data_IF_729560555524
#
_entry.id   IF_729560555524
#
_cell.length_a   1.000
_cell.length_b   1.000
_cell.length_c   1.000
_cell.angle_alpha   90.00
_cell.angle_beta   90.00
_cell.angle_gamma   90.00
#
_symmetry.space_group_name_H-M   'P 1'
#
loop_
_entity.id
_entity.type
_entity.pdbx_description
1 polymer ?
#
# COMPACT_ATOMS: atom_id res chain seq x y z
N UNK A 1 1.10 -6.92 1.41
CA UNK A 1 1.51 -6.68 -0.51
C UNK A 1 3.12 -6.39 -0.80
N UNK A 2 3.74 -6.82 -1.63
CA UNK A 2 5.13 -6.30 -1.99
C UNK A 2 4.91 -4.97 -2.66
N UNK A 3 5.89 -3.87 -1.96
CA UNK A 3 6.17 -2.03 -2.35
C UNK A 3 6.00 -2.25 -3.85
N UNK A 4 5.63 -1.08 -4.28
CA UNK A 4 6.37 -1.46 -5.83
C UNK A 4 7.88 -0.54 -5.59
N UNK A 5 7.68 0.29 -4.46
CA UNK A 5 9.66 0.43 -4.58
C UNK A 5 10.50 -0.62 -4.36
N UNK A 6 9.85 -1.79 -4.03
CA UNK A 6 10.68 -3.22 -3.44
C UNK A 6 12.21 -3.01 -4.59
N UNK A 7 12.19 -2.62 -5.82
CA UNK A 7 13.91 -2.66 -6.73
C UNK A 7 14.40 -1.61 -5.96
N UNK A 8 14.28 -0.66 -5.04
CA UNK A 8 15.05 0.29 -3.87
C UNK A 8 15.54 -0.33 -3.58
N UNK A 9 15.84 -1.56 -2.81
CA UNK A 9 16.41 -2.54 -2.03
C UNK A 9 17.97 -3.18 -2.57
N UNK A 10 18.21 -3.09 -4.21
CA UNK A 10 18.93 -3.49 -4.34
C UNK A 10 20.14 -2.89 -4.36
N UNK A 11 20.56 -1.71 -3.87
CA UNK A 11 21.63 -1.14 -4.20
C UNK A 11 21.35 -0.11 -2.19
N UNK A 12 22.42 0.32 -2.14
CA UNK A 12 22.75 0.51 -0.64
C UNK A 12 22.16 2.74 -0.69
N UNK A 13 22.55 3.19 -1.83
CA UNK A 13 22.18 4.67 -2.21
C UNK A 13 21.04 4.69 -2.33
N UNK A 14 20.28 3.67 -2.87
CA UNK A 14 18.86 3.70 -3.36
C UNK A 14 17.69 3.48 -2.04
N UNK A 15 18.00 2.49 -1.42
CA UNK A 15 17.85 1.55 -0.33
C UNK A 15 17.44 2.80 0.56
N UNK A 16 17.91 3.89 0.99
CA UNK A 16 17.32 5.19 1.81
C UNK A 16 16.16 5.92 1.22
N UNK A 17 16.13 5.41 -0.04
CA UNK A 17 14.67 6.20 -0.77
C UNK A 17 13.57 4.79 -0.12
N UNK A 18 13.80 3.93 -0.33
CA UNK A 18 12.75 2.85 -0.01
C UNK A 18 11.61 3.21 1.14
N UNK A 19 12.18 3.15 2.36
CA UNK A 19 11.35 3.65 3.45
C UNK A 19 10.52 4.55 3.57
N UNK A 20 10.92 5.81 2.73
CA UNK A 20 9.94 6.91 2.53
C UNK A 20 9.06 6.46 1.51
N UNK A 21 9.42 6.22 -0.05
CA UNK A 21 8.67 5.82 -1.08
C UNK A 21 7.53 4.70 -0.37
N UNK A 22 8.05 3.52 0.14
CA UNK A 22 6.76 2.74 0.73
C UNK A 22 5.96 3.33 1.92
N UNK A 23 6.25 4.20 3.02
CA UNK A 23 5.50 5.13 3.45
C UNK A 23 4.64 5.66 2.57
N UNK A 24 5.32 6.53 1.30
CA UNK A 24 3.90 7.33 0.59
C UNK A 24 3.15 6.35 0.13
N UNK A 25 3.36 4.65 -0.68
CA UNK A 25 2.33 4.08 -0.50
C UNK A 25 1.28 3.73 0.67
N UNK A 26 1.63 3.51 1.53
CA UNK A 26 0.84 3.05 2.90
C UNK A 26 0.13 4.43 3.41
N UNK A 27 0.71 5.58 3.37
CA UNK A 27 -0.24 6.85 3.50
C UNK A 27 -1.69 6.72 2.41
N UNK A 28 -1.35 6.72 0.57
CA UNK A 28 -2.54 6.63 -0.17
C UNK A 28 -3.59 5.68 0.61
N UNK A 29 -2.71 3.99 0.95
CA UNK A 29 -3.72 3.10 1.03
C UNK A 29 -4.85 3.85 2.45
N UNK A 30 -3.99 4.62 3.24
CA UNK A 30 -4.93 5.22 4.28
C UNK A 30 -5.88 6.61 3.85
N UNK A 31 -5.36 6.48 2.85
CA UNK A 31 -6.34 8.07 2.38
C UNK A 31 -5.68 9.27 2.63
N UNK A 32 -4.73 9.70 3.52
CA UNK A 32 -3.49 10.38 3.42
C UNK A 32 -3.13 11.08 2.25
N UNK A 33 -3.52 11.80 1.22
CA UNK A 33 -3.67 12.11 0.36
C UNK A 33 -2.18 13.52 0.24
N UNK A 34 -1.89 14.16 1.38
CA UNK A 34 -1.38 14.95 1.76
C UNK A 34 -0.15 14.49 2.01
N UNK A 35 0.00 13.77 2.98
CA UNK A 35 1.33 12.71 3.49
C UNK A 35 1.97 12.24 1.97
N UNK A 36 1.08 11.53 1.03
CA UNK A 36 1.67 11.12 -0.17
C UNK A 36 2.50 12.33 -0.72
N UNK A 37 1.59 13.46 -1.71
CA UNK A 37 2.46 14.43 -1.65
C UNK A 37 3.31 14.93 -0.97
N UNK A 38 3.87 15.38 0.07
CA UNK A 38 5.19 15.56 0.64
C UNK A 38 5.96 14.28 0.89
N UNK A 39 5.95 13.26 1.18
CA UNK A 39 6.87 12.00 0.81
C UNK A 39 7.50 11.61 -0.61
N UNK A 40 6.29 11.87 -1.28
CA UNK A 40 6.71 11.86 -2.83
C UNK A 40 8.04 13.05 -3.35
N UNK A 41 7.38 14.67 -2.83
CA UNK A 41 8.37 15.56 -3.03
C UNK A 41 9.70 15.04 -2.54
N UNK A 42 9.60 14.42 -0.63
CA UNK A 42 10.97 14.09 -0.45
C UNK A 42 11.88 12.97 -1.38
N UNK A 43 11.34 12.25 -1.39
CA UNK A 43 11.72 10.92 -2.39
C UNK A 43 12.86 12.09 -3.77
N UNK A 44 11.61 12.61 -4.72
CA UNK A 44 12.18 13.16 -5.76
C UNK A 44 13.39 14.22 -5.41
N UNK A 45 13.12 14.91 -4.16
CA UNK A 45 14.36 15.77 -4.14
C UNK A 45 15.95 15.22 -3.72
N UNK A 46 15.32 13.74 -3.02
CA UNK A 46 16.26 13.05 -2.77
C UNK A 46 17.05 12.32 -4.06
N UNK A 47 16.30 12.10 -5.12
CA UNK A 47 16.92 11.55 -6.55
C UNK A 47 17.23 12.11 -7.23
N UNK A 48 16.83 13.84 -6.73
CA UNK A 48 17.56 14.73 -8.35
C UNK A 48 18.78 14.95 -7.39
N UNK A 49 19.68 14.63 -6.36
CA UNK A 49 20.96 14.85 -5.40
C UNK A 49 21.51 13.92 -6.04
N UNK A 50 21.35 12.30 -5.40
CA UNK A 50 21.74 11.13 -6.23
C UNK A 50 22.17 11.24 -7.92
N UNK A 51 21.20 11.86 -8.51
CA UNK A 51 21.58 11.93 -10.07
C UNK A 51 22.97 13.02 -10.14
N UNK A 52 22.84 13.91 -9.61
CA UNK A 52 23.46 14.94 -9.67
C UNK A 52 25.12 14.39 -9.40
N UNK A 53 24.95 13.89 -8.37
CA UNK A 53 26.14 13.19 -7.67
C UNK A 53 26.52 11.72 -8.58
N UNK A 54 25.71 11.23 -9.18
CA UNK A 54 26.51 10.21 -10.24
C UNK A 54 26.67 11.15 -11.98
N UNK A 55 26.21 11.83 -12.34
CA UNK A 55 26.26 12.69 -13.34
C UNK A 55 27.57 13.43 -12.89
N UNK A 56 27.90 14.02 -12.20
CA UNK A 56 29.07 14.89 -11.94
C UNK A 56 28.74 16.28 -12.25
N UNK A 57 27.41 16.55 -11.78
CA UNK A 57 26.80 18.10 -11.78
C UNK A 57 26.95 18.70 -10.32
N UNK A 58 27.71 19.45 -10.32
CA UNK A 58 27.65 20.61 -9.13
C UNK A 58 26.44 21.38 -8.62
N UNK A 59 26.01 20.89 -7.00
CA UNK A 59 24.63 21.57 -6.95
C UNK A 59 25.31 22.52 -5.57
N UNK A 60 24.84 23.53 -5.78
CA UNK A 60 25.21 24.52 -4.70
C UNK A 60 24.60 23.79 -3.30
N UNK A 61 25.40 24.23 -2.28
CA UNK A 61 25.34 23.84 -0.76
C UNK A 61 23.93 24.14 -0.25
N UNK A 62 23.55 25.41 -0.86
CA UNK A 62 22.05 25.83 -0.06
C UNK A 62 20.83 25.52 -1.10
N UNK A 63 21.04 25.10 -2.38
CA UNK A 63 19.96 25.56 -3.28
C UNK A 63 18.19 24.69 -2.19
N UNK A 64 17.45 25.07 -2.85
CA UNK A 64 16.26 24.59 -2.68
C UNK A 64 16.00 23.10 -3.78
N UNK A 65 15.11 22.81 -3.57
CA UNK A 65 14.64 21.58 -4.79
C UNK A 65 14.14 22.38 -6.26
N UNK A 66 14.07 23.51 -5.95
CA UNK A 66 13.47 24.10 -7.81
C UNK A 66 14.89 24.36 -8.46
N UNK A 67 16.13 24.62 -7.50
CA UNK A 67 16.89 25.49 -7.97
C UNK A 67 17.76 24.15 -8.11
N UNK A 68 17.87 23.51 -7.82
CA UNK A 68 18.37 21.79 -7.93
C UNK A 68 17.56 21.42 -9.41
N UNK A 69 16.54 21.09 -9.59
CA UNK A 69 15.37 20.88 -10.68
C UNK A 69 16.34 22.04 -11.70
N UNK A 70 16.36 22.66 -11.78
CA UNK A 70 16.67 23.50 -13.26
C UNK A 70 17.75 23.94 -13.35
N UNK A 71 19.03 23.02 -12.97
CA UNK A 71 20.26 22.63 -12.82
C UNK A 71 19.87 21.27 -13.83
N UNK A 72 19.60 20.48 -12.96
CA UNK A 72 19.48 19.17 -13.48
C UNK A 72 18.97 18.83 -14.89
N UNK A 73 17.92 19.54 -15.14
CA UNK A 73 16.93 19.34 -16.60
C UNK A 73 17.20 19.60 -17.22
N UNK A 74 18.36 20.28 -17.62
CA UNK A 74 19.54 20.33 -18.90
C UNK A 74 20.52 19.22 -19.08
N UNK A 75 20.55 18.29 -17.92
CA UNK A 75 21.37 16.98 -18.31
C UNK A 75 20.14 16.03 -18.10
N UNK A 76 18.87 15.80 -18.29
CA UNK A 76 17.90 14.96 -18.69
C UNK A 76 17.56 14.85 -19.76
N UNK A 77 17.80 13.85 -20.86
CA UNK A 77 17.34 13.93 -22.07
C UNK A 77 15.87 13.38 -22.14
N UNK A 78 15.33 12.61 -21.23
CA UNK A 78 13.96 12.27 -21.12
C UNK A 78 12.62 13.28 -20.54
N UNK A 79 12.02 14.24 -21.48
CA UNK A 79 11.22 15.04 -21.48
C UNK A 79 10.44 14.66 -20.09
N UNK A 80 9.56 13.69 -20.11
CA UNK A 80 8.47 12.88 -18.87
C UNK A 80 9.42 12.79 -17.89
N UNK A 81 10.29 12.34 -17.75
CA UNK A 81 10.99 12.77 -16.43
C UNK A 81 11.35 14.23 -15.91
N UNK A 82 12.08 14.50 -16.57
CA UNK A 82 11.74 15.87 -16.30
C UNK A 82 10.84 17.01 -15.72
N UNK A 83 9.24 16.68 -16.49
CA UNK A 83 7.80 17.30 -16.26
C UNK A 83 7.45 16.40 -15.14
N UNK A 84 7.68 15.45 -14.72
CA UNK A 84 7.57 14.78 -13.75
C UNK A 84 7.63 15.13 -12.12
N UNK A 85 9.22 15.19 -12.51
CA UNK A 85 10.11 16.15 -11.06
C UNK A 85 8.92 17.27 -10.80
N UNK A 86 9.03 18.25 -11.89
CA UNK A 86 8.72 19.56 -11.97
C UNK A 86 6.78 19.83 -11.43
N UNK A 87 6.29 18.90 -11.25
CA UNK A 87 4.61 18.29 -11.29
C UNK A 87 4.88 17.69 -9.51
N UNK A 88 5.58 17.13 -9.24
CA UNK A 88 5.92 16.42 -8.08
C UNK A 88 6.33 17.69 -7.16
N UNK A 89 7.06 18.59 -7.64
CA UNK A 89 7.48 19.71 -6.69
C UNK A 89 6.30 20.57 -6.76
N UNK A 90 5.23 20.99 -7.74
CA UNK A 90 4.47 22.00 -7.61
C UNK A 90 2.99 20.92 -6.69
N UNK A 91 2.87 20.23 -6.70
CA UNK A 91 1.82 19.52 -5.57
C UNK A 91 2.83 19.13 -4.30
N UNK A 92 3.32 19.11 -4.20
CA UNK A 92 4.44 18.48 -2.97
C UNK A 92 4.58 19.82 -2.06
N UNK A 93 4.82 21.07 -3.11
CA UNK A 93 5.07 22.63 -2.22
C UNK A 93 3.48 23.23 -1.65
N UNK A 94 2.57 23.22 -2.68
CA UNK A 94 1.30 23.05 -2.11
C UNK A 94 0.60 22.26 -0.85
N UNK A 95 1.14 20.42 -0.44
CA UNK A 95 1.00 19.82 0.13
C UNK A 95 1.88 20.58 1.61
N UNK A 96 2.66 20.95 1.13
CA UNK A 96 3.85 21.19 2.66
C UNK A 96 3.68 22.23 3.61
N UNK A 97 3.09 23.76 2.57
CA UNK A 97 3.11 24.70 3.07
C UNK A 97 1.64 25.48 3.30
N UNK A 98 0.38 25.04 2.75
CA UNK A 98 -0.84 25.29 2.99
C UNK A 98 -1.77 24.38 3.33
N UNK A 99 -2.80 25.13 4.48
CA UNK A 99 -3.57 24.60 5.14
C UNK A 99 -4.93 24.17 4.31
N UNK A 100 -4.84 22.35 4.21
CA UNK A 100 -6.47 21.59 3.56
C UNK A 100 -6.15 22.13 1.98
N UNK A 101 -4.69 21.62 1.56
CA UNK A 101 -4.39 21.88 0.22
C UNK A 101 -5.18 21.06 -0.69
N UNK A 102 -5.85 21.97 -1.59
CA UNK A 102 -6.56 21.49 -2.59
C UNK A 102 -6.38 20.26 -3.36
N UNK A 103 -4.88 20.69 -3.78
CA UNK A 103 -4.10 19.40 -4.90
C UNK A 103 -4.36 18.11 -3.57
N UNK A 104 -4.47 18.39 -2.46
CA UNK A 104 -4.32 16.62 -2.38
C UNK A 104 -5.63 15.58 -2.00
N UNK A 105 -5.57 15.76 -3.46
CA UNK A 105 -6.83 14.63 -3.98
C UNK A 105 -6.50 13.48 -4.23
N UNK A 106 -7.06 12.38 -4.33
CA UNK A 106 -6.97 11.11 -4.25
C UNK A 106 -6.29 10.44 -6.03
N UNK A 107 -6.54 11.29 -6.70
CA UNK A 107 -5.47 11.56 -8.54
C UNK A 107 -4.69 12.33 -8.11
N UNK A 108 -4.44 13.54 -7.92
CA UNK A 108 -2.68 14.06 -7.65
C UNK A 108 -2.02 12.89 -6.27
N UNK A 109 -2.82 12.30 -5.69
CA UNK A 109 -1.50 11.28 -4.62
C UNK A 109 -1.11 10.49 -5.95
N UNK A 110 -2.63 9.68 -6.44
CA UNK A 110 -1.79 8.50 -7.62
C UNK A 110 -1.08 9.21 -9.06
N UNK A 111 -1.47 10.08 -9.10
CA UNK A 111 -0.36 10.27 -10.25
C UNK A 111 1.06 10.82 -10.08
N UNK A 112 0.85 11.52 -8.83
CA UNK A 112 2.82 11.89 -8.06
C UNK A 112 3.37 10.73 -7.53
N UNK A 113 2.95 9.36 -6.86
CA UNK A 113 3.18 8.18 -6.94
C UNK A 113 3.43 7.87 -8.34
N UNK A 114 3.03 7.50 -9.17
CA UNK A 114 3.30 6.92 -10.59
C UNK A 114 4.73 7.69 -11.01
N UNK A 115 4.43 8.93 -10.51
CA UNK A 115 5.73 9.86 -11.41
C UNK A 115 6.88 9.76 -10.79
N UNK A 116 7.18 9.49 -9.39
CA UNK A 116 7.94 8.80 -8.66
C UNK A 116 8.71 8.05 -8.90
N UNK A 117 7.70 6.83 -8.56
CA UNK A 117 7.96 5.23 -9.58
C UNK A 117 8.41 5.20 -11.01
N UNK A 118 7.94 6.29 -11.92
CA UNK A 118 8.88 6.36 -13.31
C UNK A 118 10.13 7.01 -12.99
N UNK A 119 10.58 7.84 -11.87
CA UNK A 119 11.82 8.71 -12.14
C UNK A 119 12.53 7.55 -11.68
N UNK A 120 12.33 6.89 -10.36
CA UNK A 120 12.89 6.14 -9.32
C UNK A 120 13.79 5.05 -10.73
N UNK A 121 12.46 4.51 -11.27
CA UNK A 121 12.94 3.40 -12.54
C UNK A 121 13.97 3.58 -13.59
N UNK A 122 14.03 5.03 -14.09
CA UNK A 122 14.77 6.03 -14.93
C UNK A 122 15.90 5.79 -14.07
N UNK A 123 16.38 6.47 -12.57
CA UNK A 123 17.48 6.83 -11.77
C UNK A 123 18.20 5.50 -11.70
N UNK A 124 17.63 4.42 -11.45
CA UNK A 124 18.16 2.83 -11.23
C UNK A 124 18.73 2.29 -12.52
N UNK A 125 17.91 2.09 -13.45
CA UNK A 125 17.92 1.56 -14.67
C UNK A 125 19.32 2.39 -15.54
N UNK A 126 19.37 3.45 -15.49
CA UNK A 126 20.61 4.20 -16.59
C UNK A 126 21.91 4.55 -15.15
N UNK A 127 21.57 4.70 -14.08
CA UNK A 127 23.19 4.91 -12.83
C UNK A 127 22.93 4.23 -11.73
N UNK A 128 22.15 3.14 -11.63
CA UNK A 128 22.93 1.62 -10.70
C UNK A 128 22.57 0.36 -11.11
N UNK A 129 21.67 -0.12 -12.05
CA UNK A 129 21.87 -1.32 -12.42
C UNK A 129 21.14 -1.58 -13.90
N UNK A 130 21.94 -1.81 -14.62
CA UNK A 130 21.21 -2.39 -16.29
C UNK A 130 21.04 -3.10 -16.30
N UNK A 131 20.71 -4.62 -15.42
CA UNK A 131 20.06 -5.54 -15.69
C UNK A 131 18.43 -5.30 -15.16
N UNK A 132 18.56 -4.05 -14.31
CA UNK A 132 17.04 -3.91 -13.86
C UNK A 132 16.41 -3.87 -15.15
N UNK A 133 14.99 -4.33 -15.62
CA UNK A 133 14.73 -4.68 -16.54
C UNK A 133 13.71 -3.57 -16.86
N UNK A 134 13.66 -3.23 -18.23
CA UNK A 134 12.93 -2.28 -18.86
C UNK A 134 11.21 -2.61 -18.70
N UNK A 135 10.60 -3.40 -17.97
CA UNK A 135 9.38 -3.98 -17.85
C UNK A 135 9.06 -3.98 -16.22
N UNK A 136 9.88 -2.78 -15.52
CA UNK A 136 9.74 -2.58 -14.62
C UNK A 136 8.77 -1.05 -14.95
N UNK A 137 8.94 -0.16 -15.86
CA UNK A 137 8.29 0.87 -16.57
C UNK A 137 6.74 0.84 -16.11
N UNK A 138 6.36 -0.60 -16.94
CA UNK A 138 5.03 -0.98 -16.62
C UNK A 138 4.00 -1.49 -15.54
N UNK A 139 5.17 -2.38 -14.88
CA UNK A 139 4.89 -2.60 -12.87
C UNK A 139 4.00 -1.98 -12.48
N UNK A 140 3.98 -0.82 -12.44
CA UNK A 140 3.34 -0.43 -11.57
C UNK A 140 1.81 -0.13 -10.86
N UNK A 141 1.66 -0.52 -10.01
CA UNK A 141 0.14 -1.06 -9.47
C UNK A 141 -0.41 0.03 -8.22
N UNK A 142 -1.50 0.29 -8.62
CA UNK A 142 -2.24 1.24 -7.48
C UNK A 142 -2.29 0.54 -6.05
N UNK A 143 -1.82 1.32 -5.33
CA UNK A 143 -1.95 0.85 -3.80
C UNK A 143 -3.10 0.50 -3.14
N UNK A 144 -3.48 -0.65 -2.94
CA UNK A 144 -4.44 -1.11 -2.27
C UNK A 144 -4.59 -1.11 -0.95
N UNK A 145 -5.63 -0.88 -0.02
CA UNK A 145 -5.65 -1.21 1.48
C UNK A 145 -5.66 -2.71 1.50
N UNK A 146 -4.70 -3.24 2.40
CA UNK A 146 -4.96 -4.60 2.60
C UNK A 146 -6.22 -4.83 3.57
N UNK A 147 -7.16 -5.79 2.83
CA UNK A 147 -8.44 -6.25 3.78
C UNK A 147 -7.19 -6.77 5.59
N UNK A 148 -8.13 -5.66 5.97
CA UNK A 148 -7.67 -5.95 7.27
C UNK A 148 -8.36 -7.07 7.85
N UNK A 149 -8.04 -8.45 7.76
CA UNK A 149 -8.58 -9.35 8.51
C UNK A 149 -9.17 -8.95 10.09
N UNK A 150 -10.35 -8.78 10.14
CA UNK A 150 -11.00 -8.25 11.50
C UNK A 150 -10.46 -9.54 12.44
N UNK A 151 -9.60 -8.93 13.25
CA UNK A 151 -9.41 -9.47 14.18
C UNK A 151 -9.69 -9.90 15.57
N UNK A 152 -11.12 -9.82 15.05
CA UNK A 152 -12.21 -9.92 15.81
C UNK A 152 -13.02 -11.13 15.28
N UNK A 153 -13.06 -12.19 15.33
CA UNK A 153 -13.83 -13.26 14.72
C UNK A 153 -13.55 -14.46 16.06
N UNK A 154 -15.21 -14.51 16.49
CA UNK A 154 -15.31 -15.29 17.35
C UNK A 154 -15.18 -16.76 17.01
N UNK A 155 -14.74 -17.85 17.67
CA UNK A 155 -15.03 -19.30 17.18
C UNK A 155 -16.20 -20.13 17.73
N UNK A 156 -17.31 -20.95 17.63
CA UNK A 156 -17.84 -21.27 18.20
C UNK A 156 -17.79 -22.77 17.59
N UNK A 157 -17.99 -24.05 18.54
CA UNK A 157 -18.45 -25.34 18.65
C UNK A 157 -19.90 -25.65 18.50
N UNK A 158 -20.05 -26.22 17.68
CA UNK A 158 -21.71 -26.94 17.73
C UNK A 158 -21.70 -28.29 17.49
N UNK A 159 -22.25 -29.11 18.51
CA UNK A 159 -22.91 -30.35 18.11
C UNK A 159 -24.04 -30.85 17.24
N UNK A 160 -24.15 -31.22 16.77
CA UNK A 160 -25.52 -31.71 16.12
C UNK A 160 -26.16 -33.15 15.92
N UNK A 161 -27.03 -33.65 16.65
CA UNK A 161 -27.76 -34.89 16.50
C UNK A 161 -29.23 -34.63 15.58
N UNK A 162 -29.37 -35.96 14.38
CA UNK A 162 -29.95 -36.00 13.75
C UNK A 162 -31.56 -36.35 14.31
N UNK A 163 -32.50 -36.05 13.31
CA UNK A 163 -34.06 -36.41 13.17
C UNK A 163 -34.24 -37.74 13.57
N UNK A 164 -34.66 -38.67 14.59
CA UNK A 164 -35.24 -39.94 14.74
C UNK A 164 -36.62 -40.01 14.86
N UNK A 165 -37.42 -39.27 13.73
CA UNK A 165 -39.11 -39.29 13.53
C UNK A 165 -39.14 -40.72 12.40
N UNK A 166 -38.13 -41.32 11.77
CA UNK A 166 -38.36 -42.29 10.53
C UNK A 166 -37.55 -43.89 11.46
N UNK A 167 -37.16 -43.53 12.94
CA UNK A 167 -37.17 -44.94 13.67
C UNK A 167 -35.34 -45.65 13.35
N UNK A 168 -34.51 -44.51 12.46
CA UNK A 168 -33.66 -45.27 12.25
C UNK A 168 -32.23 -44.52 13.05
N UNK A 169 -32.50 -44.27 13.97
CA UNK A 169 -31.06 -43.97 14.38
C UNK A 169 -30.19 -44.95 15.30
N UNK A 170 -30.52 -46.45 15.07
CA UNK A 170 -29.63 -47.35 15.25
C UNK A 170 -28.51 -47.01 14.13
N UNK A 171 -28.76 -46.85 12.89
CA UNK A 171 -27.38 -46.69 12.39
C UNK A 171 -26.72 -45.49 12.20
N UNK A 172 -26.92 -44.78 13.44
CA UNK A 172 -25.90 -43.46 13.51
C UNK A 172 -25.48 -43.69 15.03
N UNK A 173 -25.55 -44.74 15.69
CA UNK A 173 -25.07 -45.00 17.15
C UNK A 173 -23.72 -45.05 17.08
N UNK A 174 -23.05 -43.77 18.04
CA UNK A 174 -21.90 -43.58 17.95
C UNK A 174 -21.13 -42.26 16.88
N UNK A 175 -22.74 -41.79 16.27
CA UNK A 175 -21.96 -40.51 14.54
C UNK A 175 -22.00 -39.31 15.34
N UNK A 176 -21.03 -38.65 15.65
CA UNK A 176 -21.25 -37.37 16.19
C UNK A 176 -20.58 -36.19 14.98
N UNK A 177 -21.61 -35.30 14.42
CA UNK A 177 -21.24 -34.18 13.88
C UNK A 177 -20.49 -32.66 14.45
N UNK A 178 -19.73 -32.85 14.77
CA UNK A 178 -19.19 -31.68 15.52
C UNK A 178 -18.18 -30.58 14.28
N UNK A 179 -19.27 -29.19 14.23
CA UNK A 179 -18.75 -28.67 13.58
C UNK A 179 -18.24 -27.25 14.23
N UNK A 180 -17.00 -26.47 13.26
CA UNK A 180 -16.52 -25.00 14.11
C UNK A 180 -17.42 -24.07 12.95
N UNK A 181 -17.48 -22.56 13.31
CA UNK A 181 -17.97 -21.98 12.75
C UNK A 181 -17.13 -20.90 13.39
N UNK A 182 -17.27 -19.52 12.52
CA UNK A 182 -16.77 -17.84 12.98
C UNK A 182 -17.79 -17.38 12.72
N UNK A 183 -18.09 -16.03 13.42
CA UNK A 183 -18.49 -15.17 13.19
C UNK A 183 -17.82 -13.82 13.83
N UNK A 184 -18.47 -12.62 12.99
CA UNK A 184 -17.58 -11.44 13.37
C UNK A 184 -18.13 -10.91 14.44
N UNK A 185 -16.91 -10.08 15.33
CA UNK A 185 -16.92 -10.01 16.81
C UNK A 185 -17.92 -8.63 16.68
N UNK A 186 -17.91 -7.89 16.03
CA UNK A 186 -18.77 -6.75 15.73
C UNK A 186 -20.00 -6.85 16.77
N UNK A 187 -20.75 -7.94 17.20
CA UNK A 187 -22.17 -7.93 17.63
C UNK A 187 -21.47 -8.25 19.15
N UNK A 188 -21.41 -6.94 19.84
CA UNK A 188 -21.24 -6.77 21.60
C UNK A 188 -22.03 -7.48 22.20
N UNK A 189 -23.48 -7.45 21.78
CA UNK A 189 -24.72 -7.56 22.50
C UNK A 189 -24.83 -8.88 22.27
N UNK A 190 -24.39 -9.75 21.47
CA UNK A 190 -24.82 -11.05 20.93
C UNK A 190 -23.98 -11.83 22.60
N UNK A 191 -25.39 -12.79 22.77
CA UNK A 191 -25.13 -13.32 24.10
C UNK A 191 -24.30 -14.61 23.57
N UNK A 192 -22.72 -14.60 23.75
CA UNK A 192 -22.01 -16.28 23.83
C UNK A 192 -22.14 -16.94 24.83
N UNK A 193 -22.85 -17.65 25.96
CA UNK A 193 -23.45 -18.09 26.55
C UNK A 193 -23.50 -19.74 26.15
N UNK A 194 -23.06 -20.45 26.44
CA UNK A 194 -23.19 -22.21 26.06
C UNK A 194 -24.56 -22.06 25.50
N UNK A 195 -25.52 -22.57 24.53
CA UNK A 195 -26.65 -22.43 24.02
C UNK A 195 -27.58 -21.28 23.86
N UNK A 196 -26.89 -20.38 23.89
CA UNK A 196 -27.60 -18.74 24.35
C UNK A 196 -28.67 -19.40 22.24
N UNK A 197 -29.76 -18.23 22.40
CA UNK A 197 -30.46 -18.34 21.10
C UNK A 197 -30.04 -17.65 20.06
N UNK A 198 -29.14 -16.85 20.14
CA UNK A 198 -27.99 -16.26 19.47
C UNK A 198 -27.41 -17.46 18.76
N UNK A 199 -26.28 -17.93 19.19
CA UNK A 199 -25.81 -19.16 19.00
C UNK A 199 -26.67 -20.36 18.39
N UNK A 200 -27.43 -20.57 18.64
CA UNK A 200 -29.21 -21.51 18.15
C UNK A 200 -29.50 -20.97 16.48
N UNK A 201 -29.44 -20.01 16.40
CA UNK A 201 -29.70 -18.62 15.63
C UNK A 201 -29.05 -19.03 14.00
N UNK A 202 -27.26 -18.79 14.70
CA UNK A 202 -26.37 -19.07 13.91
C UNK A 202 -25.32 -20.56 13.57
N UNK A 203 -25.35 -21.41 13.83
CA UNK A 203 -25.64 -22.73 13.55
C UNK A 203 -25.83 -23.36 12.87
N UNK A 204 -27.59 -23.32 12.52
CA UNK A 204 -28.12 -24.09 11.23
C UNK A 204 -27.74 -23.14 10.36
N UNK A 205 -27.58 -22.13 9.80
CA UNK A 205 -27.03 -21.45 8.68
C UNK A 205 -25.75 -22.19 8.01
N UNK A 206 -25.18 -23.17 8.64
CA UNK A 206 -24.01 -23.64 7.87
C UNK A 206 -24.23 -24.82 8.23
N UNK A 207 -25.61 -25.82 8.32
CA UNK A 207 -25.89 -26.90 8.16
C UNK A 207 -27.03 -26.65 6.72
N UNK A 208 -25.87 -27.16 5.80
CA UNK A 208 -26.80 -27.57 4.49
C UNK A 208 -26.73 -29.48 4.39
#
# INVERSE_FOLDING_TARGET
MASNFDFLKVDLDTAELFSTANMAENNYTQKDYEGVLTKVRKVAENTAVLFADRAFIELPSHSTLHDKLQIIKHHINNKDIVDAFFEIKEHGNSSAHKLNPKDATKENALKSLKQVYMILVWFVTEYVDDQIKVSLYENFLEPKAQERYTTAERKFIYVQTVNNESGKFAAFEGAQKIGEGTVASDDIEADWTPNSDFLRSVAPKRIK
#
